data_IF_989114720350
#
_entry.id   IF_989114720350
#
_cell.length_a   1.000
_cell.length_b   1.000
_cell.length_c   1.000
_cell.angle_alpha   90.00
_cell.angle_beta   90.00
_cell.angle_gamma   90.00
#
_symmetry.space_group_name_H-M   'P 1'
#
loop_
_entity.id
_entity.type
_entity.pdbx_description
1 polymer ?
#
# COMPACT_ATOMS: atom_id res chain seq x y z
N UNK A 1 -10.06 -19.44 4.20
CA UNK A 1 -11.19 -19.74 4.35
C UNK A 1 -12.41 -19.37 3.40
N UNK A 2 -13.18 -20.13 3.05
CA UNK A 2 -14.22 -19.69 1.79
C UNK A 2 -15.42 -18.86 2.26
N UNK A 3 -15.71 -18.01 1.94
CA UNK A 3 -17.14 -17.79 2.14
C UNK A 3 -17.29 -16.16 3.40
N UNK A 4 -16.09 -15.45 3.36
CA UNK A 4 -16.22 -14.20 3.99
C UNK A 4 -16.51 -12.92 2.94
N UNK A 5 -17.15 -12.43 3.58
CA UNK A 5 -17.54 -10.80 2.50
C UNK A 5 -16.66 -9.85 2.60
N UNK A 6 -16.08 -9.90 1.41
CA UNK A 6 -15.05 -8.80 1.53
C UNK A 6 -15.88 -7.79 0.75
N UNK A 7 -14.99 -6.61 1.51
CA UNK A 7 -16.05 -5.19 1.09
C UNK A 7 -14.77 -4.00 0.70
N UNK A 8 -15.24 -3.22 -0.07
CA UNK A 8 -14.25 -1.63 -0.17
C UNK A 8 -14.74 -0.95 0.18
N UNK A 9 -13.79 -0.26 1.14
CA UNK A 9 -14.68 1.00 1.42
C UNK A 9 -13.61 2.38 1.54
N UNK A 10 -14.39 3.48 0.96
CA UNK A 10 -13.66 5.13 0.68
C UNK A 10 -14.33 6.03 1.40
N UNK A 11 -13.59 6.80 2.52
CA UNK A 11 -14.04 7.43 3.55
C UNK A 11 -12.57 8.05 4.65
N UNK A 12 -13.27 8.44 4.94
CA UNK A 12 -11.75 9.66 6.02
C UNK A 12 -11.94 8.92 7.87
N UNK A 13 -10.61 9.11 7.77
CA UNK A 13 -10.28 8.13 9.33
C UNK A 13 -11.14 9.56 10.60
N UNK A 14 -11.76 9.37 11.63
CA UNK A 14 -11.96 10.22 12.06
C UNK A 14 -11.43 10.50 13.32
N UNK A 15 -10.27 9.82 13.51
CA UNK A 15 -9.53 9.55 14.62
C UNK A 15 -8.23 9.44 14.08
N UNK A 16 -6.79 9.97 14.90
CA UNK A 16 -5.86 8.79 14.57
C UNK A 16 -5.69 6.81 14.49
N UNK A 17 -5.03 6.70 13.47
CA UNK A 17 -4.68 5.25 14.29
C UNK A 17 -4.30 4.80 15.53
N UNK A 18 -4.94 4.09 16.29
CA UNK A 18 -4.21 3.62 17.30
C UNK A 18 -3.56 2.54 17.41
N UNK A 19 -1.89 2.45 17.34
CA UNK A 19 -1.21 1.19 17.19
C UNK A 19 -1.51 0.50 18.68
N UNK A 20 -1.43 -0.79 19.03
CA UNK A 20 -1.12 -1.43 20.18
C UNK A 20 -0.13 -3.05 20.02
N UNK A 21 0.14 -3.20 21.03
CA UNK A 21 0.48 -4.95 20.97
C UNK A 21 0.32 -5.91 21.69
N UNK A 22 -0.25 -6.64 21.04
CA UNK A 22 -0.74 -7.56 21.54
C UNK A 22 0.14 -8.49 22.68
N UNK A 23 0.06 -9.81 23.69
CA UNK A 23 0.68 -10.40 24.71
C UNK A 23 1.70 -10.77 23.84
N UNK A 24 1.73 -11.25 22.66
CA UNK A 24 1.86 -12.56 21.82
C UNK A 24 3.06 -11.41 20.83
N UNK A 25 2.89 -9.85 21.07
CA UNK A 25 3.58 -9.52 20.50
C UNK A 25 3.34 -8.78 18.89
N UNK A 26 2.31 -9.07 18.41
CA UNK A 26 1.81 -9.07 17.27
C UNK A 26 1.69 -7.40 17.03
N UNK A 27 1.70 -6.48 15.95
CA UNK A 27 1.48 -4.82 16.08
C UNK A 27 -0.31 -5.64 15.63
N UNK A 28 -1.05 -4.30 16.07
CA UNK A 28 -2.60 -4.38 15.81
C UNK A 28 -2.68 -2.88 15.55
N UNK A 29 -3.29 -1.89 14.75
CA UNK A 29 -3.75 -0.61 14.62
C UNK A 29 -5.15 -0.28 14.36
N UNK A 30 -6.07 0.34 15.22
CA UNK A 30 -7.07 0.17 15.48
C UNK A 30 -8.00 2.06 14.59
N UNK A 31 -8.72 1.69 13.49
CA UNK A 31 -9.07 2.98 13.35
C UNK A 31 -10.71 3.37 13.04
N UNK A 32 -10.98 4.31 12.70
CA UNK A 32 -12.55 4.43 12.00
C UNK A 32 -12.84 5.14 11.07
N UNK A 33 -13.24 4.52 10.15
CA UNK A 33 -13.56 5.21 8.75
C UNK A 33 -15.11 5.75 8.84
N UNK A 34 -15.24 6.75 8.08
CA UNK A 34 -16.49 7.86 8.11
C UNK A 34 -16.51 7.83 6.47
N UNK A 35 -17.36 6.76 5.77
CA UNK A 35 -17.73 7.25 4.14
C UNK A 35 -19.11 7.77 4.87
N UNK A 36 -19.25 8.86 4.12
CA UNK A 36 -20.50 10.11 3.51
C UNK A 36 -20.84 9.43 2.18
N UNK A 37 -22.21 9.24 1.94
CA UNK A 37 -22.87 9.22 0.52
C UNK A 37 -23.09 10.04 -0.12
N UNK A 38 -22.60 11.17 -0.69
CA UNK A 38 -23.27 12.23 -1.56
C UNK A 38 -24.75 12.11 -2.81
N UNK A 39 -25.09 12.65 -2.28
CA UNK A 39 -26.61 12.72 -3.49
C UNK A 39 -26.41 14.14 -4.33
N UNK A 40 -27.14 14.30 -4.88
CA UNK A 40 -27.52 15.61 -6.20
C UNK A 40 -28.67 15.84 -5.96
N UNK A 41 -29.52 16.73 -4.77
CA UNK A 41 -30.82 17.04 -5.60
C UNK A 41 -30.93 18.28 -5.95
N UNK A 42 -32.05 17.41 -7.23
CA UNK A 42 -32.06 18.03 -8.41
C UNK A 42 -33.29 19.26 -8.17
N UNK A 43 -33.98 19.34 -7.29
CA UNK A 43 -34.72 20.48 -6.88
C UNK A 43 -34.07 21.49 -6.51
N UNK A 44 -33.29 21.47 -5.32
CA UNK A 44 -32.05 22.32 -4.75
C UNK A 44 -30.68 22.92 -5.67
N UNK A 45 -30.43 21.83 -6.71
CA UNK A 45 -29.33 21.64 -7.34
C UNK A 45 -27.96 21.78 -6.88
N UNK A 46 -28.48 21.41 -5.60
CA UNK A 46 -26.98 21.26 -4.80
C UNK A 46 -26.61 19.52 -4.19
N UNK A 47 -25.48 19.35 -3.86
CA UNK A 47 -24.83 18.22 -3.97
C UNK A 47 -25.22 18.11 -1.65
N UNK A 48 -26.12 17.53 -1.49
CA UNK A 48 -26.22 16.79 0.06
C UNK A 48 -25.18 15.59 0.56
N UNK A 49 -24.89 15.86 1.57
CA UNK A 49 -24.38 14.33 2.22
C UNK A 49 -25.85 14.20 2.59
N UNK A 50 -25.26 12.60 2.62
CA UNK A 50 -26.15 11.87 3.27
C UNK A 50 -25.76 10.66 5.04
N UNK A 51 -26.28 10.02 5.29
CA UNK A 51 -25.93 9.51 6.49
C UNK A 51 -24.71 8.76 6.33
N UNK A 52 -23.77 9.48 7.41
CA UNK A 52 -22.49 8.70 7.22
C UNK A 52 -22.19 7.02 8.03
N UNK A 53 -21.65 6.23 7.19
CA UNK A 53 -21.50 4.93 7.70
C UNK A 53 -20.23 4.56 8.19
N UNK A 54 -20.53 4.75 9.93
CA UNK A 54 -18.95 4.62 10.79
C UNK A 54 -18.70 3.17 11.07
N UNK A 55 -17.39 2.85 10.72
CA UNK A 55 -16.77 1.87 10.06
C UNK A 55 -15.86 1.42 10.47
N UNK A 56 -15.14 0.07 12.11
CA UNK A 56 -14.13 0.23 13.00
C UNK A 56 -13.74 -0.81 12.11
N UNK A 57 -12.06 -0.49 12.46
CA UNK A 57 -10.88 -1.33 11.08
C UNK A 57 -10.10 -1.48 12.43
N UNK A 58 -9.87 -2.45 11.76
CA UNK A 58 -8.15 -3.46 12.08
C UNK A 58 -7.18 -4.15 11.41
N UNK A 59 -6.17 -3.24 11.49
CA UNK A 59 -5.34 -4.22 10.74
C UNK A 59 -3.67 -4.25 11.19
N UNK A 60 -3.25 -5.20 11.04
CA UNK A 60 -2.29 -6.14 11.97
C UNK A 60 -0.93 -6.21 10.95
N UNK A 61 -0.04 -6.38 12.01
CA UNK A 61 1.46 -6.52 11.96
C UNK A 61 2.00 -5.43 11.46
N UNK A 62 2.67 -5.78 10.19
CA UNK A 62 3.77 -4.73 9.33
C UNK A 62 2.96 -3.51 9.13
N UNK A 63 1.70 -3.47 8.59
CA UNK A 63 0.60 -2.77 8.01
C UNK A 63 0.19 -2.05 9.28
N UNK A 64 -0.03 -2.75 10.58
CA UNK A 64 -0.29 -1.75 11.53
C UNK A 64 0.33 -0.49 11.76
N UNK A 65 1.96 -0.96 11.77
CA UNK A 65 2.79 0.10 12.02
C UNK A 65 2.56 1.28 11.28
N UNK A 66 2.75 0.57 9.55
CA UNK A 66 2.59 1.35 8.66
C UNK A 66 1.89 2.68 8.66
N UNK A 67 0.43 2.21 8.74
CA UNK A 67 -0.89 2.98 8.65
C UNK A 67 -0.42 3.99 10.32
N UNK A 68 -0.01 3.48 11.53
CA UNK A 68 0.20 4.19 12.67
C UNK A 68 1.05 5.43 12.14
N UNK A 69 1.76 5.24 11.26
CA UNK A 69 2.99 6.18 10.71
C UNK A 69 2.39 7.12 10.33
N UNK A 70 1.67 6.49 8.96
CA UNK A 70 1.83 7.40 7.78
C UNK A 70 0.36 7.85 7.17
N UNK A 71 -0.71 7.46 8.36
CA UNK A 71 -1.59 8.09 8.47
C UNK A 71 -2.41 8.83 9.40
N UNK A 72 -3.23 10.02 9.10
CA UNK A 72 -3.82 10.44 10.57
C UNK A 72 -5.21 10.81 10.21
N UNK A 73 -5.95 11.65 11.35
CA UNK A 73 -6.82 12.13 11.36
C UNK A 73 -7.60 12.96 10.59
N UNK A 74 -8.67 12.53 9.68
CA UNK A 74 -8.97 13.33 8.59
C UNK A 74 -8.63 12.74 7.06
N UNK A 75 -7.47 12.26 6.72
CA UNK A 75 -6.91 11.66 5.44
C UNK A 75 -8.33 10.63 5.17
N UNK A 76 -8.13 10.94 3.90
CA UNK A 76 -8.87 9.72 2.81
C UNK A 76 -8.61 8.61 2.40
N UNK A 77 -8.96 7.61 3.06
CA UNK A 77 -8.68 6.19 2.74
C UNK A 77 -9.36 5.82 1.51
N UNK A 78 -8.82 4.63 1.41
CA UNK A 78 -9.39 3.09 0.50
C UNK A 78 -9.38 2.48 1.21
N UNK A 79 -9.97 1.41 1.93
CA UNK A 79 -9.54 0.48 2.87
C UNK A 79 -10.42 -1.12 2.39
N UNK A 80 -10.08 -2.00 2.23
CA UNK A 80 -9.94 -3.42 1.57
C UNK A 80 -9.85 -4.14 2.65
N UNK A 81 -10.80 -5.26 2.33
CA UNK A 81 -11.19 -6.05 4.19
C UNK A 81 -12.27 -7.15 4.18
N UNK A 82 -12.54 -7.70 5.23
CA UNK A 82 -13.26 -8.66 5.49
C UNK A 82 -14.52 -8.49 6.62
N UNK A 83 -15.61 -8.47 6.60
CA UNK A 83 -16.76 -8.28 7.39
C UNK A 83 -16.97 -8.95 8.33
N UNK A 84 -16.68 -8.47 9.55
CA UNK A 84 -17.03 -9.63 10.66
C UNK A 84 -17.98 -8.93 11.45
N UNK A 85 -18.74 -9.90 12.34
CA UNK A 85 -19.56 -9.31 12.73
C UNK A 85 -19.58 -10.02 13.96
N UNK A 86 -19.48 -9.25 15.46
CA UNK A 86 -19.30 -9.99 16.79
C UNK A 86 -20.45 -9.00 17.59
N UNK A 87 -20.88 -10.50 18.17
CA UNK A 87 -22.40 -9.84 19.32
C UNK A 87 -21.41 -10.17 20.73
N UNK A 88 -21.46 -9.34 21.84
CA UNK A 88 -20.99 -9.00 22.81
C UNK A 88 -22.44 -9.01 23.91
N UNK A 89 -22.29 -9.34 25.26
CA UNK A 89 -23.06 -8.89 26.49
C UNK A 89 -22.49 -7.67 27.11
N UNK A 90 -23.06 -6.86 27.24
CA UNK A 90 -22.95 -5.13 27.86
C UNK A 90 -22.90 -6.11 29.75
N UNK A 91 -22.29 -5.29 30.17
CA UNK A 91 -22.63 -5.60 31.85
C UNK A 91 -24.36 -5.61 32.30
N UNK A 92 -24.59 -5.24 31.50
CA UNK A 92 -26.08 -4.30 31.86
C UNK A 92 -26.95 -5.45 31.24
N UNK A 93 -26.63 -6.97 30.27
CA UNK A 93 -27.31 -7.89 30.08
C UNK A 93 -27.73 -7.70 28.76
N UNK A 94 -27.10 -6.63 28.14
CA UNK A 94 -27.68 -6.26 26.57
C UNK A 94 -26.90 -7.17 25.64
N UNK A 95 -27.52 -7.59 24.71
CA UNK A 95 -26.57 -7.97 23.49
C UNK A 95 -26.53 -6.90 22.86
N UNK A 96 -25.28 -6.43 22.31
CA UNK A 96 -25.25 -5.88 21.22
C UNK A 96 -24.12 -6.33 20.30
N UNK A 97 -24.25 -5.96 18.89
CA UNK A 97 -23.93 -6.80 17.90
C UNK A 97 -23.13 -5.45 17.34
N UNK A 98 -21.96 -5.90 17.37
CA UNK A 98 -20.71 -4.77 16.32
C UNK A 98 -20.50 -5.14 14.74
N UNK A 99 -19.98 -4.61 14.27
CA UNK A 99 -19.47 -4.92 12.64
C UNK A 99 -18.32 -4.19 12.42
N UNK A 100 -17.50 -5.14 12.37
CA UNK A 100 -16.37 -4.54 12.45
C UNK A 100 -15.23 -5.31 10.65
N UNK A 101 -14.82 -4.33 9.95
CA UNK A 101 -13.55 -4.50 9.26
C UNK A 101 -12.41 -5.16 9.61
N UNK A 102 -12.18 -6.31 9.20
CA UNK A 102 -10.47 -7.03 9.40
C UNK A 102 -10.08 -6.34 7.73
N UNK A 103 -9.06 -5.38 8.13
CA UNK A 103 -8.57 -4.87 6.78
C UNK A 103 -7.42 -5.86 6.20
N UNK A 104 -7.01 -6.26 5.15
CA UNK A 104 -6.38 -6.70 4.16
C UNK A 104 -5.22 -5.71 3.55
N UNK A 105 -6.40 -4.64 2.80
CA UNK A 105 -5.52 -3.58 2.21
C UNK A 105 -6.00 -2.05 3.04
N UNK A 106 -4.76 -0.93 3.20
CA UNK A 106 -5.37 0.14 3.32
C UNK A 106 -4.42 1.11 2.27
N UNK A 107 -4.88 1.89 1.67
CA UNK A 107 -3.85 3.29 1.74
C UNK A 107 -4.60 4.62 1.38
N UNK A 108 -3.85 5.58 1.34
CA UNK A 108 -4.54 7.10 1.17
C UNK A 108 -4.95 7.03 -0.04
N UNK A 109 -6.31 8.00 -0.12
CA UNK A 109 -7.01 8.01 -1.05
C UNK A 109 -6.05 9.33 -2.24
N UNK A 110 -5.75 9.42 -3.49
CA UNK A 110 -4.98 9.94 -3.70
C UNK A 110 -6.03 11.24 -5.01
N UNK A 111 -7.08 11.17 -4.45
CA UNK A 111 -8.59 12.07 -5.58
C UNK A 111 -8.19 13.20 -5.30
N UNK A 112 -7.39 13.99 -3.91
CA UNK A 112 -7.49 14.78 -3.37
C UNK A 112 -5.94 15.64 -2.51
N UNK A 113 -5.21 14.38 -2.58
CA UNK A 113 -3.74 14.49 -2.01
C UNK A 113 -2.95 13.61 -3.00
N UNK A 114 -1.68 14.18 -2.38
CA UNK A 114 -0.93 13.42 -3.10
C UNK A 114 0.15 12.64 -1.78
N UNK A 115 0.92 11.56 -2.09
CA UNK A 115 1.67 10.85 -1.23
C UNK A 115 3.24 10.86 -1.65
N UNK A 116 3.94 10.90 -0.94
CA UNK A 116 5.44 10.17 -1.03
C UNK A 116 5.32 8.45 -0.63
N UNK A 117 5.64 7.27 -1.26
CA UNK A 117 5.93 6.40 -1.06
C UNK A 117 7.06 6.01 -0.40
N UNK A 118 7.67 5.42 0.55
CA UNK A 118 9.39 4.84 1.14
C UNK A 118 8.73 3.24 1.36
N UNK A 119 9.50 2.61 0.70
CA UNK A 119 9.67 1.20 0.99
C UNK A 119 10.25 0.74 2.20
N UNK A 120 9.47 0.40 3.52
CA UNK A 120 9.77 -0.49 4.34
C UNK A 120 10.32 -1.53 3.79
N UNK A 121 11.85 -2.07 4.71
CA UNK A 121 12.44 -2.95 4.36
C UNK A 121 11.67 -4.13 5.53
N UNK A 122 11.39 -5.29 4.82
CA UNK A 122 10.80 -6.62 5.67
C UNK A 122 12.22 -6.74 6.74
N UNK A 123 12.08 -6.29 8.08
CA UNK A 123 12.84 -6.96 9.06
C UNK A 123 12.72 -8.76 8.60
N UNK A 124 13.21 -9.26 7.70
CA UNK A 124 13.03 -10.55 7.78
C UNK A 124 14.49 -10.62 8.11
N UNK A 125 15.01 -12.00 9.28
CA UNK A 125 16.00 -12.41 9.62
C UNK A 125 16.94 -12.40 8.90
N UNK A 126 18.32 -12.04 9.12
CA UNK A 126 19.14 -11.67 8.90
C UNK A 126 19.93 -13.03 9.37
N UNK A 127 19.93 -13.84 7.72
CA UNK A 127 20.95 -15.19 8.06
C UNK A 127 22.47 -14.18 7.41
N UNK A 128 22.96 -14.41 8.91
CA UNK A 128 24.60 -13.78 8.73
C UNK A 128 25.42 -13.41 7.81
N UNK A 129 25.99 -12.11 7.39
CA UNK A 129 26.95 -12.37 6.62
C UNK A 129 27.89 -12.72 7.50
N UNK A 130 28.37 -13.81 7.05
CA UNK A 130 30.04 -14.13 6.98
C UNK A 130 30.74 -13.18 6.22
N UNK A 131 31.58 -12.45 6.64
CA UNK A 131 32.82 -12.15 5.70
C UNK A 131 33.37 -13.36 5.25
N UNK A 132 33.89 -12.98 3.76
CA UNK A 132 34.64 -14.33 3.35
C UNK A 132 35.83 -13.99 2.92
N UNK A 133 37.16 -14.27 3.98
CA UNK A 133 38.36 -14.42 4.61
C UNK A 133 38.72 -15.28 3.68
N UNK A 134 39.79 -15.28 2.70
CA UNK A 134 40.57 -15.22 1.57
C UNK A 134 40.38 -16.82 1.98
N UNK A 135 40.46 -17.77 0.72
CA UNK A 135 40.67 -19.30 0.24
C UNK A 135 40.35 -19.38 -1.11
N UNK A 136 41.51 -19.66 -1.68
CA UNK A 136 40.89 -20.17 -3.65
C UNK A 136 40.47 -21.73 -3.76
N UNK A 137 38.99 -21.55 -4.25
CA UNK A 137 38.99 -22.72 -4.76
C UNK A 137 38.23 -22.12 -5.88
N UNK A 138 38.95 -22.95 -6.88
CA UNK A 138 38.30 -23.05 -8.27
C UNK A 138 36.82 -23.44 -8.44
N UNK A 139 35.86 -22.50 -9.06
CA UNK A 139 34.81 -22.42 -9.93
C UNK A 139 34.73 -23.23 -10.86
N UNK A 140 34.15 -24.65 -10.84
CA UNK A 140 34.02 -25.30 -12.00
C UNK A 140 32.94 -25.10 -13.19
N UNK A 141 32.46 -23.65 -13.28
CA UNK A 141 31.84 -23.13 -14.22
C UNK A 141 32.93 -21.97 -14.88
N UNK A 142 33.84 -21.30 -14.14
CA UNK A 142 34.46 -20.30 -14.50
C UNK A 142 35.17 -20.99 -16.10
N UNK A 143 34.76 -20.87 -17.51
CA UNK A 143 35.49 -20.72 -18.63
C UNK A 143 36.98 -20.28 -18.95
N UNK A 144 38.05 -21.06 -18.97
CA UNK A 144 39.25 -20.01 -18.84
C UNK A 144 39.83 -19.41 -20.25
N UNK A 145 39.44 -17.74 -19.60
CA UNK A 145 40.20 -16.72 -20.40
C UNK A 145 40.87 -17.61 -20.87
N UNK A 146 41.37 -17.70 -22.70
CA UNK A 146 42.65 -17.14 -23.22
C UNK A 146 42.80 -15.94 -23.61
N UNK A 147 43.75 -15.66 -23.29
CA UNK A 147 44.59 -14.49 -23.98
C UNK A 147 45.05 -14.08 -25.54
N UNK A 148 44.75 -13.36 -26.17
CA UNK A 148 44.74 -13.44 -27.58
C UNK A 148 44.29 -12.01 -27.96
N UNK A 149 45.33 -11.21 -28.83
CA UNK A 149 45.85 -10.22 -29.52
C UNK A 149 44.72 -10.05 -30.59
N UNK A 150 44.27 -8.91 -30.80
CA UNK A 150 43.90 -8.16 -32.32
C UNK A 150 42.85 -8.24 -33.22
N UNK A 151 42.05 -7.78 -33.68
CA UNK A 151 41.22 -8.23 -34.76
C UNK A 151 39.61 -7.14 -34.46
N UNK A 152 39.45 -6.09 -34.93
CA UNK A 152 38.62 -5.61 -35.28
C UNK A 152 36.74 -6.04 -35.25
N UNK A 153 36.16 -4.67 -34.53
CA UNK A 153 34.89 -4.93 -34.11
C UNK A 153 34.34 -4.99 -35.20
N UNK A 154 33.28 -5.64 -35.43
CA UNK A 154 32.20 -6.01 -36.02
C UNK A 154 31.19 -4.57 -35.89
N UNK A 155 30.96 -4.04 -36.99
CA UNK A 155 29.97 -2.69 -36.46
C UNK A 155 28.43 -3.22 -35.91
N UNK A 156 28.19 -2.43 -35.10
CA UNK A 156 26.42 -2.61 -34.44
C UNK A 156 25.37 -2.22 -35.57
N UNK A 157 24.47 -2.72 -36.22
CA UNK A 157 23.66 -2.65 -37.02
C UNK A 157 22.75 -1.50 -36.95
N UNK A 158 22.83 -0.89 -36.07
CA UNK A 158 21.87 -0.22 -35.40
C UNK A 158 21.97 1.12 -34.86
N UNK A 159 23.52 1.48 -35.10
CA UNK A 159 24.31 2.69 -35.10
C UNK A 159 23.94 3.43 -36.20
N UNK A 160 22.63 3.86 -36.47
CA UNK A 160 22.40 4.63 -38.16
C UNK A 160 21.96 6.05 -37.65
N UNK A 161 22.58 6.87 -38.00
CA UNK A 161 22.55 8.54 -38.30
C UNK A 161 21.29 9.11 -38.08
N UNK A 162 21.75 9.92 -36.85
CA UNK A 162 20.98 11.71 -36.85
C UNK A 162 20.84 12.55 -38.36
N UNK A 163 20.40 12.31 -38.43
CA UNK A 163 19.25 13.48 -39.38
C UNK A 163 18.62 14.91 -38.81
N UNK A 164 19.22 15.95 -39.25
CA UNK A 164 18.87 17.45 -38.50
C UNK A 164 17.21 17.70 -38.51
N UNK A 165 16.53 18.30 -37.51
CA UNK A 165 15.48 19.17 -37.60
C UNK A 165 15.24 20.12 -38.56
N UNK A 166 13.99 20.19 -38.78
CA UNK A 166 13.27 21.23 -39.29
C UNK A 166 12.80 21.90 -38.55
N UNK A 167 12.44 23.12 -37.70
CA UNK A 167 12.04 23.78 -37.38
C UNK A 167 10.51 24.26 -37.88
N UNK A 168 9.36 24.81 -36.97
CA UNK A 168 8.18 25.45 -37.86
C UNK A 168 7.09 24.55 -37.86
N UNK A 169 6.31 24.68 -36.86
CA UNK A 169 5.23 25.58 -36.41
C UNK A 169 3.91 24.65 -35.48
N UNK A 170 3.55 26.04 -35.06
CA UNK A 170 2.92 25.77 -33.90
C UNK A 170 1.29 25.75 -34.54
N UNK A 171 0.44 24.90 -34.22
CA UNK A 171 -0.76 25.16 -34.56
C UNK A 171 -1.89 25.63 -33.33
N UNK A 172 -2.70 27.18 -33.69
CA UNK A 172 -3.30 27.57 -32.87
C UNK A 172 -4.59 26.91 -32.52
N UNK A 173 -5.46 26.51 -31.29
CA UNK A 173 -6.16 26.92 -30.56
C UNK A 173 -5.77 25.96 -28.85
#
# INVERSE_FOLDING_TARGET
>A
MAGETVITVVGNLTDDPELRFTPSGAAVANFRVASTPRTFDRQTNEWKDGDPLFLSCSVWRQAAENVAESLQRGARVVVTGRLKQRSYETREGEKRTVVELDVDEIGPSLRYATAKVTKTQRSGGGFGGGTPQGGGGADPWATPAQGGQGGAQPADPWSGGAAPAPSGDEPPF
#
